data_IF_878100731801
#
_entry.id   IF_878100731801
#
_cell.length_a   1.000
_cell.length_b   1.000
_cell.length_c   1.000
_cell.angle_alpha   90.00
_cell.angle_beta   90.00
_cell.angle_gamma   90.00
#
_symmetry.space_group_name_H-M   'P 1'
#
loop_
_entity.id
_entity.type
_entity.pdbx_description
1 polymer ?
#
# COMPACT_ATOMS: atom_id res chain seq x y z
N UNK A 1 48.39 -2.84 -50.64
CA UNK A 1 47.49 -3.30 -50.39
C UNK A 1 47.10 -2.65 -49.09
N UNK A 2 45.80 -2.08 -49.44
CA UNK A 2 45.66 -1.05 -47.93
C UNK A 2 44.50 -2.00 -47.50
N UNK A 3 44.89 -2.38 -46.22
CA UNK A 3 43.78 -2.78 -45.65
C UNK A 3 42.91 -2.09 -45.05
N UNK A 4 41.16 -1.93 -45.00
CA UNK A 4 40.22 -0.76 -44.63
C UNK A 4 39.46 -1.24 -43.75
N UNK A 5 40.30 -1.23 -42.32
CA UNK A 5 39.65 -1.41 -41.17
C UNK A 5 38.05 -0.92 -41.22
N UNK A 6 36.80 -1.54 -40.63
CA UNK A 6 35.91 -1.01 -40.55
C UNK A 6 35.54 -0.91 -39.10
N UNK A 7 35.23 0.14 -38.61
CA UNK A 7 35.00 0.23 -37.58
C UNK A 7 33.39 0.53 -36.90
N UNK A 8 33.39 -0.96 -36.35
CA UNK A 8 31.58 -1.10 -36.22
C UNK A 8 31.25 -0.30 -34.91
N UNK A 9 30.71 1.21 -35.40
CA UNK A 9 30.28 1.86 -34.06
C UNK A 9 28.64 1.27 -33.77
N UNK A 10 28.94 0.68 -32.67
CA UNK A 10 27.98 -0.21 -31.73
C UNK A 10 27.33 1.46 -31.09
N UNK A 11 25.89 1.62 -31.83
CA UNK A 11 25.05 2.60 -30.72
C UNK A 11 24.67 1.42 -29.94
N UNK A 12 24.79 1.35 -28.82
CA UNK A 12 24.04 1.56 -27.63
C UNK A 12 22.57 2.12 -27.39
N UNK A 13 21.86 1.63 -27.65
CA UNK A 13 19.89 2.05 -27.54
C UNK A 13 19.84 1.96 -26.43
N UNK A 14 19.37 3.48 -25.72
CA UNK A 14 19.10 3.85 -24.37
C UNK A 14 18.14 2.42 -24.24
N UNK A 15 18.47 1.46 -23.00
CA UNK A 15 17.61 0.48 -22.56
C UNK A 15 16.35 1.01 -21.64
N UNK A 16 15.05 0.93 -22.35
CA UNK A 16 13.87 1.60 -22.33
C UNK A 16 13.55 -0.12 -20.84
N UNK A 17 13.82 0.91 -19.96
CA UNK A 17 13.54 0.05 -18.59
C UNK A 17 12.36 -0.97 -18.71
N UNK A 18 12.16 -1.87 -18.67
CA UNK A 18 11.22 -2.75 -18.91
C UNK A 18 10.33 -1.89 -17.99
N UNK A 19 8.98 -1.75 -18.12
CA UNK A 19 7.66 -1.26 -17.08
C UNK A 19 7.74 -2.39 -16.27
N UNK A 20 7.84 -3.84 -16.64
CA UNK A 20 7.34 -5.14 -15.61
C UNK A 20 7.97 -5.80 -15.45
N UNK A 21 10.13 -5.01 -15.09
CA UNK A 21 10.60 -5.94 -14.42
C UNK A 21 10.97 -6.04 -12.74
N UNK A 22 10.18 -4.98 -12.52
CA UNK A 22 10.12 -4.96 -10.85
C UNK A 22 8.74 -4.36 -10.27
N UNK A 23 8.72 -4.13 -9.23
CA UNK A 23 7.35 -3.76 -8.35
C UNK A 23 7.41 -2.24 -8.91
N UNK A 24 8.43 -2.20 -8.51
CA UNK A 24 8.70 -0.45 -8.46
C UNK A 24 8.71 0.24 -9.95
N UNK A 25 9.03 -0.67 -11.11
CA UNK A 25 9.08 0.12 -12.22
C UNK A 25 7.31 -0.48 -13.14
N UNK A 26 7.11 -1.51 -12.48
CA UNK A 26 5.26 -1.54 -12.98
C UNK A 26 3.80 -0.81 -12.33
N UNK A 27 4.94 -0.34 -11.11
CA UNK A 27 4.03 1.06 -10.12
C UNK A 27 4.19 2.34 -10.89
N UNK A 28 5.68 2.72 -11.27
CA UNK A 28 6.18 3.65 -12.11
C UNK A 28 5.53 3.89 -13.44
N UNK A 29 5.21 2.86 -14.10
CA UNK A 29 4.98 2.93 -15.28
C UNK A 29 2.83 3.17 -15.43
N UNK A 30 2.73 2.31 -14.69
CA UNK A 30 1.07 2.65 -14.20
C UNK A 30 0.61 3.98 -13.51
N UNK A 31 1.41 5.26 -12.93
CA UNK A 31 1.43 6.29 -12.64
C UNK A 31 1.51 6.79 -14.40
N UNK A 32 2.64 6.74 -15.17
CA UNK A 32 3.02 7.34 -16.17
C UNK A 32 2.23 6.74 -17.07
N UNK A 33 1.88 6.00 -17.18
CA UNK A 33 0.79 5.82 -18.42
C UNK A 33 -0.59 6.85 -18.65
N UNK A 34 -0.96 7.05 -17.44
CA UNK A 34 -2.80 7.92 -17.47
C UNK A 34 -2.45 9.13 -17.08
N UNK A 35 -1.03 9.71 -17.31
CA UNK A 35 -0.24 10.94 -16.83
C UNK A 35 -0.30 12.30 -18.05
N UNK A 36 -0.53 13.10 -18.32
CA UNK A 36 -0.13 13.79 -19.44
C UNK A 36 -0.86 15.31 -19.24
N UNK A 37 0.02 16.09 -19.77
CA UNK A 37 -0.82 17.64 -20.55
C UNK A 37 -2.10 17.63 -21.15
N UNK A 38 -2.49 18.33 -20.85
CA UNK A 38 -3.70 18.79 -22.79
C UNK A 38 -2.65 18.48 -23.77
N UNK A 39 -3.52 17.76 -24.31
CA UNK A 39 -3.41 17.01 -25.95
C UNK A 39 -2.68 15.72 -25.93
N UNK A 40 -2.57 14.84 -24.95
CA UNK A 40 -1.91 13.73 -24.47
C UNK A 40 -2.34 13.37 -25.35
N UNK A 41 -1.96 11.74 -26.13
CA UNK A 41 -2.56 10.91 -26.17
C UNK A 41 -2.14 9.75 -25.54
N UNK A 42 -3.34 9.96 -24.97
CA UNK A 42 -2.95 8.19 -23.83
C UNK A 42 -2.73 6.89 -24.48
N UNK A 43 -1.97 6.18 -24.41
CA UNK A 43 -1.38 5.00 -24.72
C UNK A 43 -1.98 3.69 -24.38
N UNK A 44 -3.24 2.90 -24.88
CA UNK A 44 -4.29 2.08 -24.48
C UNK A 44 -3.23 0.70 -24.59
N UNK A 45 -1.95 1.11 -25.21
CA UNK A 45 -1.55 -0.58 -25.22
C UNK A 45 0.06 -0.92 -24.56
N UNK A 46 0.29 0.38 -23.99
CA UNK A 46 1.13 0.73 -22.96
C UNK A 46 0.45 -0.13 -21.56
N UNK A 47 -1.15 0.59 -21.61
CA UNK A 47 -1.31 0.54 -20.55
C UNK A 47 -2.10 -1.30 -20.49
N UNK A 48 -2.31 -1.74 -21.27
CA UNK A 48 -2.82 -2.55 -21.38
C UNK A 48 -1.72 -4.18 -21.05
N UNK A 49 -0.36 -3.40 -21.75
CA UNK A 49 0.76 -4.53 -21.79
C UNK A 49 1.60 -4.59 -19.96
N UNK A 50 0.98 -3.50 -19.27
CA UNK A 50 1.21 -4.23 -17.92
C UNK A 50 0.30 -4.47 -16.88
N UNK A 51 -0.67 -4.56 -17.29
CA UNK A 51 -1.96 -5.42 -16.77
C UNK A 51 -2.48 -6.76 -17.28
N UNK A 52 -3.01 -7.62 -16.00
CA UNK A 52 -2.81 -8.83 -16.77
C UNK A 52 -4.51 -9.13 -17.47
N UNK A 53 -4.59 -10.37 -18.18
CA UNK A 53 -6.06 -10.11 -19.08
C UNK A 53 -7.06 -10.60 -17.88
N UNK A 54 -8.01 -9.74 -17.69
CA UNK A 54 -9.32 -9.66 -17.28
C UNK A 54 -8.86 -9.33 -15.96
N UNK A 55 -7.96 -8.17 -15.51
CA UNK A 55 -7.72 -7.49 -14.75
C UNK A 55 -8.79 -6.63 -14.39
N UNK A 56 -9.37 -6.08 -12.83
CA UNK A 56 -10.22 -5.58 -12.32
C UNK A 56 -10.14 -4.27 -12.07
N UNK A 57 -10.71 -3.62 -12.40
CA UNK A 57 -10.86 -2.06 -11.30
C UNK A 57 -12.03 -1.83 -10.97
N UNK A 58 -11.88 -0.85 -9.52
CA UNK A 58 -12.89 -0.89 -8.86
C UNK A 58 -12.49 0.90 -8.36
N UNK A 59 -13.44 1.54 -8.39
CA UNK A 59 -13.06 3.15 -7.81
C UNK A 59 -14.43 3.36 -6.59
N UNK A 60 -13.52 4.28 -5.98
CA UNK A 60 -14.65 4.94 -4.71
C UNK A 60 -14.70 6.22 -4.67
N UNK A 61 -15.78 6.74 -5.08
CA UNK A 61 -15.97 7.99 -4.49
C UNK A 61 -15.80 9.08 -3.73
N UNK A 62 -16.00 10.29 -3.01
CA UNK A 62 -16.37 10.87 -2.51
C UNK A 62 -18.11 11.04 -1.68
N UNK A 63 -18.93 11.11 -2.91
CA UNK A 63 -20.10 10.95 -2.98
C UNK A 63 -20.75 9.54 -2.43
N UNK A 64 -19.85 8.21 -2.07
CA UNK A 64 -20.14 7.11 -1.93
C UNK A 64 -20.62 6.64 -2.79
N UNK A 65 -20.83 6.72 -3.99
CA UNK A 65 -20.45 6.09 -5.50
C UNK A 65 -19.11 5.20 -5.76
N UNK A 66 -19.29 4.00 -6.42
CA UNK A 66 -18.14 3.07 -6.87
C UNK A 66 -18.40 2.68 -8.22
N UNK A 67 -17.94 2.55 -8.83
CA UNK A 67 -17.57 1.86 -10.33
C UNK A 67 -16.65 0.31 -10.29
N UNK A 68 -17.15 -0.62 -10.63
CA UNK A 68 -16.22 -1.51 -10.68
C UNK A 68 -16.73 -2.26 -12.28
N UNK A 69 -15.41 -2.68 -13.19
CA UNK A 69 -15.72 -2.66 -14.62
C UNK A 69 -14.13 -3.56 -14.33
N UNK A 70 -13.95 -4.38 -16.06
CA UNK A 70 -13.06 -4.38 -16.53
C UNK A 70 -11.37 -3.50 -16.84
N UNK A 71 -10.55 -3.56 -17.57
CA UNK A 71 -9.71 -2.66 -17.98
C UNK A 71 -10.13 -2.38 -19.38
N UNK A 72 -10.11 -3.01 -20.14
CA UNK A 72 -11.40 -2.72 -21.23
C UNK A 72 -11.93 -1.32 -21.23
N UNK A 73 -13.11 -1.72 -20.23
CA UNK A 73 -14.07 -0.71 -20.08
C UNK A 73 -13.92 0.98 -19.24
N UNK A 74 -12.83 0.02 -17.99
CA UNK A 74 -11.95 1.61 -18.32
C UNK A 74 -10.99 2.68 -18.75
N UNK A 75 -10.68 1.80 -19.54
CA UNK A 75 -9.94 2.85 -20.68
C UNK A 75 -11.02 3.51 -21.86
N UNK A 76 -12.10 2.59 -22.01
CA UNK A 76 -13.30 3.32 -23.21
C UNK A 76 -13.90 4.47 -22.16
N UNK A 77 -13.51 4.96 -20.98
CA UNK A 77 -13.84 6.07 -20.33
C UNK A 77 -13.36 7.12 -20.54
N UNK A 78 -11.43 6.92 -21.17
CA UNK A 78 -10.59 8.12 -20.95
C UNK A 78 -10.34 8.85 -22.20
N UNK A 79 -10.86 9.97 -21.86
CA UNK A 79 -11.16 10.76 -23.22
C UNK A 79 -9.33 11.12 -23.69
N UNK A 80 -8.96 10.57 -25.09
CA UNK A 80 -7.85 10.70 -25.81
C UNK A 80 -8.03 11.33 -27.26
N UNK A 81 -7.61 12.38 -27.41
CA UNK A 81 -6.22 13.08 -26.92
C UNK A 81 -7.30 13.73 -25.52
N UNK A 82 -6.16 14.23 -24.24
CA UNK A 82 -6.49 14.56 -23.28
C UNK A 82 -7.58 16.30 -23.54
N UNK A 83 -8.33 16.25 -23.10
CA UNK A 83 -9.26 17.73 -22.83
C UNK A 83 -8.44 18.70 -21.87
N UNK A 84 -8.20 17.94 -21.00
CA UNK A 84 -7.48 19.16 -19.48
C UNK A 84 -6.06 17.70 -19.42
N UNK A 85 -5.12 18.62 -18.83
CA UNK A 85 -3.85 18.15 -18.66
C UNK A 85 -4.40 17.26 -16.78
N UNK A 86 -3.70 16.08 -17.00
CA UNK A 86 -4.43 15.21 -16.02
C UNK A 86 -2.97 14.61 -15.26
N UNK A 87 -2.42 14.91 -14.12
CA UNK A 87 -0.97 14.35 -13.76
C UNK A 87 -1.46 13.59 -12.09
N UNK A 88 -1.23 12.36 -12.15
CA UNK A 88 -1.42 11.23 -11.28
C UNK A 88 -0.42 11.22 -10.24
N UNK A 89 0.63 11.25 -9.24
CA UNK A 89 1.49 11.25 -8.57
C UNK A 89 1.77 10.27 -7.39
N UNK A 90 2.00 9.43 -6.95
CA UNK A 90 2.97 8.67 -6.20
C UNK A 90 3.35 9.61 -4.66
N UNK A 91 2.44 9.42 -3.90
CA UNK A 91 3.39 10.15 -2.70
C UNK A 91 3.78 9.43 -1.80
N UNK A 92 3.54 8.31 -1.99
CA UNK A 92 4.08 6.96 -0.58
C UNK A 92 3.34 5.78 -0.90
N UNK A 93 3.93 4.50 -0.33
CA UNK A 93 3.90 3.59 -1.01
C UNK A 93 4.58 2.50 0.21
N UNK A 94 3.70 1.48 0.77
CA UNK A 94 4.29 -0.05 1.18
C UNK A 94 3.84 -1.00 0.39
N UNK A 95 5.04 -1.82 0.15
CA UNK A 95 4.66 -3.37 -0.67
C UNK A 95 4.38 -4.08 0.48
N UNK A 96 3.84 -5.16 0.31
CA UNK A 96 3.56 -6.62 1.16
C UNK A 96 3.77 -7.78 -0.18
N UNK A 97 5.03 -8.56 -0.08
CA UNK A 97 5.19 -9.48 -1.04
C UNK A 97 5.77 -10.66 0.02
N UNK A 98 5.21 -11.59 -0.96
CA UNK A 98 5.47 -13.07 -0.60
C UNK A 98 5.51 -14.23 -1.85
N UNK A 99 6.80 -14.66 -2.43
CA UNK A 99 7.72 -15.09 -3.64
C UNK A 99 6.68 -14.24 -4.73
N UNK A 100 6.21 -14.83 -5.29
CA UNK A 100 5.32 -14.75 -7.03
C UNK A 100 4.05 -13.72 -6.73
N UNK A 101 3.45 -13.27 -5.56
CA UNK A 101 2.46 -12.26 -5.40
C UNK A 101 2.76 -11.38 -4.55
N UNK A 102 2.20 -9.85 -4.90
CA UNK A 102 2.36 -8.76 -3.99
C UNK A 102 0.90 -7.82 -4.05
N UNK A 103 0.99 -7.30 -2.77
CA UNK A 103 -0.05 -5.86 -2.84
C UNK A 103 1.05 -4.80 -2.08
N UNK A 104 0.37 -3.55 -2.98
CA UNK A 104 1.12 -2.46 -3.13
C UNK A 104 -0.14 -1.65 -2.68
N UNK A 105 -0.08 -1.04 -1.50
CA UNK A 105 -0.93 0.55 -1.02
C UNK A 105 0.12 1.74 -1.82
N UNK A 106 -0.65 2.51 -2.66
CA UNK A 106 -0.22 3.69 -2.71
C UNK A 106 -0.95 4.88 -3.05
N UNK A 107 -0.34 5.72 -1.96
CA UNK A 107 -1.16 7.37 -2.14
C UNK A 107 -1.32 7.60 -3.28
N UNK A 108 -1.65 8.76 -3.29
CA UNK A 108 -1.36 9.69 -4.78
C UNK A 108 -2.65 10.80 -4.64
N UNK A 109 -1.78 12.22 -5.80
CA UNK A 109 -2.58 12.90 -5.59
C UNK A 109 -2.62 13.57 -7.35
N UNK A 110 -3.64 13.79 -7.56
CA UNK A 110 -4.06 14.39 -8.97
C UNK A 110 -3.61 16.13 -8.81
N UNK A 111 -3.22 16.65 -9.96
CA UNK A 111 -2.57 18.02 -10.20
C UNK A 111 -2.62 18.05 -11.95
N UNK A 112 -3.39 19.47 -12.28
CA UNK A 112 -3.03 20.11 -13.22
C UNK A 112 -1.83 20.52 -14.40
N UNK A 113 -0.98 20.24 -13.11
CA UNK A 113 0.59 20.47 -13.60
C UNK A 113 1.48 19.41 -12.45
N UNK A 114 2.62 19.31 -13.09
CA UNK A 114 3.68 18.76 -12.03
C UNK A 114 4.12 19.45 -10.75
N UNK A 115 4.02 20.89 -10.89
CA UNK A 115 4.23 21.42 -9.46
C UNK A 115 3.11 22.73 -9.27
N UNK A 116 1.90 22.05 -9.77
CA UNK A 116 0.18 22.58 -9.29
C UNK A 116 -0.17 22.37 -7.88
N UNK A 117 -1.64 22.69 -7.92
CA UNK A 117 -2.40 22.93 -6.90
C UNK A 117 -2.62 21.15 -6.92
N UNK A 118 -3.32 20.75 -5.84
CA UNK A 118 -3.91 19.36 -5.62
C UNK A 118 -5.03 19.24 -6.11
N UNK A 119 -5.49 18.89 -6.82
CA UNK A 119 -6.90 18.60 -7.74
C UNK A 119 -7.94 17.58 -7.01
N UNK A 120 -7.47 16.48 -6.54
CA UNK A 120 -7.88 15.14 -6.19
C UNK A 120 -6.58 14.14 -5.14
N UNK A 121 -7.33 13.43 -4.41
CA UNK A 121 -6.09 12.64 -3.49
C UNK A 121 -6.36 11.22 -3.88
N UNK A 122 -6.00 10.52 -3.38
CA UNK A 122 -6.26 9.16 -2.62
C UNK A 122 -5.27 7.81 -2.41
N UNK A 123 -5.82 6.69 -2.22
CA UNK A 123 -5.21 5.51 -1.95
C UNK A 123 -5.66 4.40 -3.07
N UNK A 124 -4.60 3.78 -3.90
CA UNK A 124 -4.49 2.51 -4.66
C UNK A 124 -4.06 1.11 -3.99
N UNK A 125 -5.07 0.55 -3.85
CA UNK A 125 -4.91 -1.13 -3.60
C UNK A 125 -4.61 -2.10 -4.96
N UNK A 126 -3.42 -2.15 -5.03
CA UNK A 126 -2.81 -2.67 -6.03
C UNK A 126 -2.43 -4.11 -6.05
N UNK A 127 -3.29 -5.43 -6.36
CA UNK A 127 -2.36 -6.51 -6.75
C UNK A 127 -1.68 -6.95 -7.46
N UNK A 128 -0.23 -8.03 -7.45
CA UNK A 128 0.54 -7.96 -8.39
C UNK A 128 0.15 -9.28 -8.47
N UNK A 129 1.24 -10.25 -9.30
CA UNK A 129 1.70 -11.66 -9.41
C UNK A 129 2.80 -11.43 -10.36
N UNK A 130 3.83 -12.13 -10.53
CA UNK A 130 5.09 -12.71 -10.84
C UNK A 130 4.82 -13.77 -12.13
N UNK A 131 4.68 -13.60 -13.33
CA UNK A 131 4.66 -14.95 -14.11
C UNK A 131 5.66 -14.33 -15.24
N UNK A 132 5.94 -15.89 -15.97
CA UNK A 132 6.87 -15.60 -17.07
C UNK A 132 7.90 -13.90 -17.17
N UNK A 133 8.49 -13.87 -15.67
CA UNK A 133 10.01 -13.77 -15.74
C UNK A 133 9.30 -12.28 -15.49
N UNK A 134 8.37 -11.63 -14.96
CA UNK A 134 7.75 -10.15 -14.97
C UNK A 134 6.64 -10.35 -13.88
N UNK A 135 6.33 -8.65 -13.73
CA UNK A 135 5.44 -8.56 -12.77
C UNK A 135 3.80 -8.28 -14.06
N UNK A 136 3.12 -8.56 -13.27
CA UNK A 136 1.43 -7.96 -13.96
C UNK A 136 0.29 -7.19 -12.93
N UNK A 137 -0.06 -6.36 -13.03
CA UNK A 137 -1.74 -5.84 -12.14
C UNK A 137 -2.18 -7.03 -12.56
N UNK A 138 -2.72 -7.52 -11.51
CA UNK A 138 -4.13 -8.69 -11.93
C UNK A 138 -5.56 -7.59 -11.30
N UNK A 139 -5.67 -6.58 -10.07
CA UNK A 139 -6.38 -6.16 -10.09
C UNK A 139 -6.15 -4.25 -9.52
N UNK A 140 -6.79 -3.31 -9.36
CA UNK A 140 -6.48 -2.08 -8.51
C UNK A 140 -7.74 -1.54 -8.41
N UNK A 141 -7.72 -1.20 -7.03
CA UNK A 141 -9.16 -0.32 -6.34
C UNK A 141 -8.37 0.96 -5.92
N UNK A 142 -9.12 2.03 -6.09
CA UNK A 142 -9.04 3.43 -6.08
C UNK A 142 -10.00 4.03 -4.94
N UNK A 143 -9.43 4.27 -3.54
CA UNK A 143 -10.08 5.56 -2.65
C UNK A 143 -9.90 6.80 -3.01
N UNK A 144 -11.15 7.54 -3.08
CA UNK A 144 -10.74 8.87 -3.46
C UNK A 144 -10.86 9.49 -1.64
N UNK A 145 -10.18 10.36 -1.14
CA UNK A 145 -10.13 11.30 0.19
C UNK A 145 -9.93 12.70 0.04
N UNK A 146 -10.85 13.09 1.14
CA UNK A 146 -10.82 14.71 1.45
C UNK A 146 -9.25 14.66 1.92
N UNK A 147 -8.86 14.36 3.10
CA UNK A 147 -8.01 14.21 4.01
C UNK A 147 -6.33 13.33 2.89
N UNK A 148 -5.42 14.40 3.07
CA UNK A 148 -4.03 13.58 2.75
C UNK A 148 -4.31 12.31 4.06
N UNK A 149 -4.27 10.91 2.85
CA UNK A 149 -3.98 9.82 4.38
C UNK A 149 -2.54 10.35 4.48
N UNK A 150 -2.32 10.77 5.61
CA UNK A 150 -0.88 10.58 5.86
C UNK A 150 -0.16 9.16 5.68
N UNK A 151 0.67 8.36 5.06
CA UNK A 151 0.90 7.34 4.81
C UNK A 151 1.09 6.91 6.41
N UNK A 152 0.39 7.11 7.48
CA UNK A 152 0.32 6.76 8.54
C UNK A 152 0.34 5.55 8.54
N UNK A 153 1.77 5.04 9.49
CA UNK A 153 2.00 3.82 9.92
C UNK A 153 0.37 3.47 10.80
N UNK A 154 -0.39 4.37 10.88
CA UNK A 154 -1.83 3.88 11.68
C UNK A 154 -2.73 3.44 11.57
N UNK A 155 -3.28 3.22 9.90
CA UNK A 155 -4.63 2.90 9.59
C UNK A 155 -5.08 1.36 9.10
N UNK A 156 -3.73 1.09 9.58
CA UNK A 156 -3.78 -1.02 9.84
C UNK A 156 -3.78 -1.38 11.24
N UNK A 157 -5.20 -1.13 11.74
CA UNK A 157 -4.50 -1.88 13.40
C UNK A 157 -3.64 -3.11 12.94
N UNK A 158 -2.71 -2.34 13.46
CA UNK A 158 -1.59 -3.27 13.94
C UNK A 158 -1.89 -4.61 14.07
N UNK A 159 -2.09 -6.30 13.19
CA UNK A 159 -2.40 -6.94 13.63
C UNK A 159 -1.23 -7.49 14.70
N UNK A 160 -1.53 -7.58 15.82
CA UNK A 160 -0.68 -8.70 16.91
C UNK A 160 0.56 -9.35 16.38
N UNK A 161 0.25 -9.59 15.15
CA UNK A 161 1.62 -10.36 14.17
C UNK A 161 2.42 -9.60 13.72
N UNK A 162 2.58 -8.32 13.52
CA UNK A 162 3.30 -7.33 13.23
C UNK A 162 4.10 -6.57 14.26
N UNK A 163 3.76 -6.96 15.66
CA UNK A 163 4.43 -6.09 16.45
C UNK A 163 5.65 -7.53 16.51
N UNK A 164 7.07 -6.49 16.72
CA UNK A 164 8.28 -7.00 17.59
C UNK A 164 7.73 -7.71 18.61
N UNK A 165 8.83 -8.72 19.44
CA UNK A 165 8.99 -9.22 20.30
C UNK A 165 8.54 -8.10 21.75
N UNK A 166 9.18 -6.83 21.83
CA UNK A 166 9.57 -6.00 22.73
C UNK A 166 7.94 -4.88 22.53
N UNK A 167 8.03 -4.60 21.43
CA UNK A 167 6.25 -3.77 21.22
C UNK A 167 4.82 -4.87 21.51
N UNK A 168 5.06 -6.07 21.26
CA UNK A 168 4.22 -7.39 21.81
C UNK A 168 4.32 -6.92 23.53
N UNK A 169 5.40 -7.31 23.81
CA UNK A 169 5.37 -7.17 25.51
C UNK A 169 5.22 -6.05 26.30
N UNK A 170 5.16 -4.87 25.73
CA UNK A 170 4.66 -3.68 26.26
C UNK A 170 3.33 -3.70 25.88
N UNK A 171 2.30 -4.38 24.97
CA UNK A 171 1.04 -4.50 25.03
C UNK A 171 0.74 -4.76 25.83
N UNK A 172 1.20 -6.55 25.91
CA UNK A 172 1.32 -7.32 27.15
C UNK A 172 0.86 -6.87 28.38
N UNK A 173 1.78 -5.88 28.53
CA UNK A 173 1.94 -5.30 30.04
C UNK A 173 1.23 -4.35 30.12
N UNK A 174 0.79 -3.70 28.97
CA UNK A 174 -0.18 -2.32 29.66
C UNK A 174 -1.61 -3.27 29.93
N UNK A 175 -2.38 -4.33 29.15
CA UNK A 175 -3.30 -5.08 28.99
C UNK A 175 -3.48 -5.26 30.49
N UNK A 176 -2.23 -5.97 31.27
CA UNK A 176 -2.34 -6.40 32.54
C UNK A 176 -2.26 -5.83 33.64
N UNK A 177 -1.60 -4.30 33.35
CA UNK A 177 -1.63 -3.25 34.24
C UNK A 177 -3.44 -2.73 34.21
N UNK A 178 -3.56 -2.29 32.75
CA UNK A 178 -5.13 -1.71 32.90
C UNK A 178 -5.80 -3.02 33.58
N UNK A 179 -5.72 -4.25 33.64
CA UNK A 179 -6.82 -5.26 34.01
C UNK A 179 -6.17 -5.18 35.74
N UNK A 180 -5.44 -5.21 36.28
CA UNK A 180 -5.15 -5.32 37.49
C UNK A 180 -5.40 -4.18 38.19
N UNK A 181 -5.52 -2.85 37.39
CA UNK A 181 -6.47 -1.61 38.27
C UNK A 181 -7.81 -1.74 38.53
N UNK A 182 -8.30 -2.69 37.53
CA UNK A 182 -9.70 -2.75 37.93
C UNK A 182 -10.27 -4.04 38.58
N UNK A 183 -9.51 -4.44 39.19
CA UNK A 183 -9.42 -5.39 40.02
C UNK A 183 -8.89 -5.48 41.35
N UNK A 184 -9.74 -6.01 42.44
CA UNK A 184 -9.51 -5.68 43.88
C UNK A 184 -8.77 -7.13 44.57
N UNK A 185 -7.84 -7.58 44.81
CA UNK A 185 -7.51 -8.71 45.54
C UNK A 185 -7.96 -8.84 47.02
N UNK A 186 -8.92 -9.71 46.95
CA UNK A 186 -9.91 -9.85 48.03
C UNK A 186 -9.07 -11.33 48.77
N UNK A 187 -8.32 -11.00 49.74
CA UNK A 187 -7.53 -12.82 50.63
C UNK A 187 -7.11 -11.73 52.07
N UNK A 188 -6.85 -12.88 52.97
CA UNK A 188 -5.89 -12.10 54.31
C UNK A 188 -4.73 -12.83 53.99
N UNK A 189 -3.47 -11.81 53.66
CA UNK A 189 -2.24 -11.56 53.75
C UNK A 189 -1.41 -11.55 54.71
N UNK A 190 -0.83 -12.34 55.67
CA UNK A 190 0.49 -12.10 56.38
C UNK A 190 1.48 -11.66 55.72
N UNK A 191 1.89 -10.53 56.02
CA UNK A 191 3.40 -10.17 55.10
C UNK A 191 3.32 -8.78 54.26
N UNK A 192 4.56 -8.43 54.15
CA UNK A 192 5.14 -7.40 53.79
C UNK A 192 4.87 -7.68 51.98
N UNK A 193 3.91 -7.36 51.34
CA UNK A 193 4.14 -7.70 49.84
C UNK A 193 5.16 -6.59 49.47
N UNK A 194 6.58 -6.98 48.60
CA UNK A 194 6.69 -6.42 47.78
C UNK A 194 6.69 -7.11 46.15
N UNK A 195 6.09 -6.34 44.96
CA UNK A 195 5.24 -6.50 44.47
C UNK A 195 7.33 -7.08 43.32
N UNK A 196 7.51 -7.93 43.40
CA UNK A 196 8.44 -8.43 42.00
C UNK A 196 7.81 -9.88 42.17
N UNK A 197 7.69 -10.30 40.89
CA UNK A 197 6.93 -11.24 39.99
C UNK A 197 7.74 -12.55 40.38
N UNK A 198 7.89 -12.73 41.22
CA UNK A 198 8.59 -14.21 41.65
C UNK A 198 7.63 -14.82 43.16
N UNK A 199 6.65 -15.30 43.02
CA UNK A 199 6.08 -16.07 43.79
C UNK A 199 6.50 -17.29 44.55
N UNK A 200 7.40 -17.41 45.38
CA UNK A 200 7.62 -18.55 46.19
C UNK A 200 6.85 -18.81 47.26
N UNK A 201 5.75 -19.94 47.14
CA UNK A 201 4.66 -20.17 48.25
C UNK A 201 3.40 -20.49 47.35
N UNK A 202 2.42 -21.03 48.08
CA UNK A 202 0.58 -21.11 47.90
C UNK A 202 0.45 -19.93 48.32
N UNK A 203 -0.35 -19.19 47.51
CA UNK A 203 -1.15 -18.31 47.52
C UNK A 203 -2.54 -18.50 47.50
N UNK A 204 -3.51 -18.23 48.22
CA UNK A 204 -4.84 -18.37 48.13
C UNK A 204 -5.57 -17.12 48.37
N UNK A 205 -5.26 -16.37 46.93
CA UNK A 205 -6.05 -14.97 46.69
C UNK A 205 -7.02 -15.25 45.66
N UNK A 206 -7.99 -14.62 45.73
CA UNK A 206 -9.08 -14.56 44.91
C UNK A 206 -9.00 -12.88 44.28
N UNK A 207 -8.72 -12.95 42.74
CA UNK A 207 -8.77 -11.44 42.11
C UNK A 207 -10.86 -11.39 42.18
N UNK A 208 -10.83 -10.27 42.02
CA UNK A 208 -12.21 -10.24 42.28
C UNK A 208 -12.27 -8.56 41.26
N UNK A 209 -12.82 -8.95 39.76
CA UNK A 209 -12.91 -7.75 38.70
C UNK A 209 -14.12 -7.34 39.02
N UNK A 210 -14.69 -5.95 38.83
CA UNK A 210 -15.74 -5.30 38.60
C UNK A 210 -15.95 -5.18 36.86
N UNK A 211 -16.45 -6.01 36.30
CA UNK A 211 -17.05 -6.25 34.70
C UNK A 211 -18.33 -4.72 35.18
N UNK A 212 -17.67 -3.66 34.41
CA UNK A 212 -18.57 -2.58 33.47
C UNK A 212 -19.46 -3.06 32.82
N UNK A 213 -20.68 -3.15 32.71
CA UNK A 213 -21.30 -3.44 31.76
C UNK A 213 -21.33 -2.50 30.79
#
# INVERSE_FOLDING_TARGET
>A
MRRIILLSLFFAMPSVADDTSSIDAIIDAYYAVISGPQGHVYDAQRDASIHAEGALITKFFLDGSFHRHDLATEQATIVSPYEAPFFEFETGRRVERTENIAHVWSNFEVRSKPQGEVLDRGVNSISLFFRDQRWWISSWSTQYTEATIEASEAAVPAQLTDLNTNQFAEVVKTIVQDTLQACEVQGAMEGRAKMNLAVVGEVNAKLVCSSDQ
#
